data_IF_169539262927
#
_entry.id   IF_169539262927
#
_cell.length_a   1.000
_cell.length_b   1.000
_cell.length_c   1.000
_cell.angle_alpha   90.00
_cell.angle_beta   90.00
_cell.angle_gamma   90.00
#
_symmetry.space_group_name_H-M   'P 1'
#
loop_
_entity.id
_entity.type
_entity.pdbx_description
1 polymer ?
#
# COMPACT_ATOMS: atom_id res chain seq x y z
N UNK A 1 23.97 -33.23 -9.77
CA UNK A 1 23.42 -34.40 -8.85
C UNK A 1 23.20 -33.45 -7.52
N UNK A 2 22.31 -32.93 -7.45
CA UNK A 2 21.40 -32.25 -6.25
C UNK A 2 21.10 -32.79 -5.58
N UNK A 3 21.50 -32.61 -3.98
CA UNK A 3 21.20 -33.02 -2.74
C UNK A 3 19.77 -32.49 -2.62
N UNK A 4 18.65 -33.17 -2.46
CA UNK A 4 18.04 -33.12 -1.59
C UNK A 4 18.29 -32.94 0.10
N UNK A 5 18.01 -32.13 0.66
CA UNK A 5 17.85 -32.41 1.98
C UNK A 5 16.56 -32.01 2.43
N UNK A 6 16.17 -33.19 2.95
CA UNK A 6 14.81 -33.70 3.94
C UNK A 6 14.92 -32.74 4.92
N UNK A 7 13.57 -32.78 5.31
CA UNK A 7 13.47 -32.07 6.92
C UNK A 7 11.65 -32.28 6.53
N UNK A 8 11.59 -33.07 7.34
CA UNK A 8 10.04 -33.72 7.67
C UNK A 8 8.99 -33.22 8.92
N UNK A 9 7.84 -32.77 8.98
CA UNK A 9 6.83 -32.71 10.44
C UNK A 9 5.98 -31.82 10.56
N UNK A 10 4.93 -32.28 9.72
CA UNK A 10 4.03 -30.52 9.56
C UNK A 10 4.08 -29.88 8.83
N UNK A 11 3.13 -29.65 8.08
CA UNK A 11 2.51 -28.43 6.91
C UNK A 11 2.34 -27.78 7.94
N UNK A 12 3.58 -26.12 7.79
CA UNK A 12 2.83 -25.23 7.90
C UNK A 12 1.69 -24.94 7.21
N UNK A 13 0.46 -24.64 8.02
CA UNK A 13 -0.67 -24.30 7.04
C UNK A 13 -0.46 -22.87 6.52
N UNK A 14 -0.02 -22.66 5.51
CA UNK A 14 0.59 -21.18 5.06
C UNK A 14 -0.12 -20.15 5.44
N UNK A 15 -0.42 -19.13 5.95
CA UNK A 15 -1.18 -18.12 5.83
C UNK A 15 -1.06 -16.98 4.75
N UNK A 16 -2.31 -16.96 4.32
CA UNK A 16 -1.98 -16.14 2.87
C UNK A 16 -2.86 -14.83 3.88
N UNK A 17 -2.34 -13.88 2.89
CA UNK A 17 -3.12 -12.65 3.21
C UNK A 17 -3.88 -12.08 1.36
N UNK A 18 -4.94 -11.88 1.66
CA UNK A 18 -6.11 -11.24 0.86
C UNK A 18 -6.13 -10.27 0.64
N UNK A 19 -5.94 -8.97 -0.02
CA UNK A 19 -6.49 -7.79 0.09
C UNK A 19 -6.25 -7.09 -1.11
N UNK A 20 -7.13 -5.93 -1.31
CA UNK A 20 -7.67 -4.96 -1.95
C UNK A 20 -7.70 -3.44 -1.63
N UNK A 21 -6.94 -2.90 -2.44
CA UNK A 21 -6.67 -1.26 -2.04
C UNK A 21 -7.12 -0.70 -3.23
N UNK A 22 -7.41 0.68 -3.58
CA UNK A 22 -6.84 1.70 -4.54
C UNK A 22 -6.63 2.69 -4.38
N UNK A 23 -5.64 3.48 -5.13
CA UNK A 23 -5.30 4.95 -5.17
C UNK A 23 -6.08 5.78 -5.93
N UNK A 24 -5.92 7.17 -4.75
CA UNK A 24 -6.33 8.63 -6.06
C UNK A 24 -5.43 8.75 -6.65
N UNK A 25 -5.97 9.13 -8.16
CA UNK A 25 -5.04 9.62 -9.01
C UNK A 25 -4.89 8.92 -10.21
N UNK A 26 -4.42 7.55 -10.03
CA UNK A 26 -3.74 6.39 -11.20
C UNK A 26 -5.72 5.92 -11.21
N UNK A 27 -6.63 6.00 -10.25
CA UNK A 27 -7.81 5.34 -10.36
C UNK A 27 -8.90 5.95 -11.81
N UNK A 28 -8.84 5.23 -12.49
CA UNK A 28 -9.89 5.53 -13.77
C UNK A 28 -11.63 5.58 -13.62
N UNK A 29 -11.94 5.32 -12.84
CA UNK A 29 -13.29 5.27 -12.33
C UNK A 29 -13.81 3.56 -12.72
N UNK A 30 -12.76 2.84 -12.89
CA UNK A 30 -13.37 1.21 -12.68
C UNK A 30 -12.14 0.38 -12.19
N UNK A 31 -10.80 0.82 -12.71
CA UNK A 31 -9.45 -0.12 -12.03
C UNK A 31 -8.53 1.14 -11.85
N UNK A 32 -7.34 1.05 -11.78
CA UNK A 32 -6.27 1.92 -12.16
C UNK A 32 -4.99 2.05 -13.21
N UNK A 33 -4.49 3.10 -14.02
CA UNK A 33 -4.07 3.16 -14.70
C UNK A 33 -2.43 2.49 -14.36
N UNK A 34 -2.05 1.21 -15.38
CA UNK A 34 -1.13 0.66 -14.50
C UNK A 34 0.75 1.52 -14.71
N UNK A 35 1.31 1.71 -14.13
CA UNK A 35 2.61 2.47 -14.25
C UNK A 35 3.62 1.88 -14.84
N UNK A 36 3.77 0.57 -15.14
CA UNK A 36 4.95 -0.53 -15.56
C UNK A 36 5.02 -0.21 -17.15
N UNK A 37 4.10 0.21 -17.93
CA UNK A 37 4.62 0.68 -18.98
C UNK A 37 5.36 1.82 -19.42
N UNK A 38 5.53 2.74 -18.40
CA UNK A 38 6.30 3.64 -18.25
C UNK A 38 7.96 3.55 -18.16
N UNK A 39 8.15 2.86 -17.26
CA UNK A 39 9.41 1.77 -16.82
C UNK A 39 9.82 2.67 -16.21
N UNK A 40 9.63 3.40 -14.86
CA UNK A 40 10.06 4.11 -13.94
C UNK A 40 10.15 3.36 -12.76
N UNK A 41 9.50 2.49 -12.52
CA UNK A 41 8.86 1.54 -11.13
C UNK A 41 10.33 0.69 -11.15
N UNK A 42 10.39 0.92 -9.48
CA UNK A 42 12.17 0.54 -9.41
C UNK A 42 11.95 -0.85 -9.44
N UNK A 43 13.20 -1.65 -10.03
CA UNK A 43 13.24 -3.07 -9.24
C UNK A 43 13.02 -3.45 -7.78
N UNK A 44 13.27 -2.74 -7.02
CA UNK A 44 13.81 -3.26 -5.77
C UNK A 44 12.76 -2.20 -5.14
N UNK A 45 12.59 -2.62 -3.79
CA UNK A 45 11.78 -2.03 -3.26
C UNK A 45 11.82 -0.64 -2.61
N UNK A 46 11.10 0.56 -2.48
CA UNK A 46 11.46 2.04 -1.92
C UNK A 46 11.73 2.05 -0.81
N UNK A 47 10.86 1.05 -0.19
CA UNK A 47 10.45 1.34 1.26
C UNK A 47 12.09 1.12 2.61
N UNK A 48 12.95 1.00 2.30
CA UNK A 48 13.98 0.71 2.81
C UNK A 48 14.68 2.68 3.65
N UNK A 49 14.14 3.58 3.18
CA UNK A 49 14.56 4.69 3.69
C UNK A 49 13.55 5.56 4.42
N UNK A 50 14.01 6.52 5.52
CA UNK A 50 12.50 6.82 6.11
C UNK A 50 11.36 7.36 5.05
N UNK A 51 10.33 7.66 5.72
CA UNK A 51 9.62 7.15 7.44
C UNK A 51 10.11 6.07 7.56
N UNK A 52 9.92 4.84 6.22
CA UNK A 52 9.48 3.42 6.84
C UNK A 52 10.74 2.67 7.00
N UNK A 53 11.57 2.82 6.33
CA UNK A 53 13.34 2.37 7.03
C UNK A 53 12.86 0.35 7.03
N UNK A 54 12.04 -0.15 6.09
CA UNK A 54 12.00 -0.74 6.13
C UNK A 54 13.06 -1.91 5.34
N UNK A 55 13.61 -3.10 5.85
CA UNK A 55 14.90 -3.68 6.01
C UNK A 55 14.90 -4.93 5.02
N UNK A 56 13.76 -5.09 4.64
CA UNK A 56 13.20 -5.84 3.41
C UNK A 56 14.27 -5.96 2.28
N UNK A 57 14.16 -7.50 1.51
CA UNK A 57 14.95 -7.47 0.06
C UNK A 57 14.52 -7.38 -1.12
N UNK A 58 13.40 -7.51 -1.14
CA UNK A 58 12.51 -7.87 -2.46
C UNK A 58 12.38 -6.50 -3.68
N UNK A 59 12.95 -7.69 -4.20
CA UNK A 59 13.58 -6.84 -5.96
C UNK A 59 12.99 -8.04 -7.13
N UNK A 60 13.02 -7.51 -8.02
CA UNK A 60 12.71 -8.68 -9.59
C UNK A 60 13.60 -7.73 -10.38
N UNK A 61 13.61 -8.70 -11.37
CA UNK A 61 14.20 -8.73 -12.64
C UNK A 61 13.39 -7.93 -13.33
N UNK A 62 12.24 -7.84 -13.27
CA UNK A 62 11.40 -7.10 -14.38
C UNK A 62 10.18 -6.82 -13.52
N UNK A 63 9.38 -5.73 -13.87
CA UNK A 63 8.14 -5.61 -13.09
C UNK A 63 6.65 -6.35 -13.91
N UNK A 64 6.02 -6.99 -13.37
CA UNK A 64 4.55 -7.72 -14.48
C UNK A 64 3.93 -6.44 -14.61
N UNK A 65 3.52 -7.16 -16.14
CA UNK A 65 2.35 -6.29 -16.25
C UNK A 65 1.00 -6.21 -14.90
N UNK A 66 0.50 -5.10 -15.66
CA UNK A 66 -0.81 -4.37 -14.79
C UNK A 66 -0.33 -4.01 -13.37
N UNK A 67 1.07 -3.97 -12.84
CA UNK A 67 1.59 -3.14 -11.40
C UNK A 67 1.04 -1.58 -11.94
N UNK A 68 0.71 -1.42 -10.92
CA UNK A 68 0.55 0.20 -10.79
C UNK A 68 1.80 0.75 -9.76
N UNK A 69 2.06 0.02 -8.55
CA UNK A 69 3.18 0.58 -8.04
C UNK A 69 3.78 -0.11 -6.78
N UNK A 70 4.50 -0.66 -6.42
CA UNK A 70 4.91 -1.08 -4.64
C UNK A 70 3.85 -0.44 -3.92
N UNK A 71 3.83 -1.50 -2.96
CA UNK A 71 2.79 -1.16 -1.42
C UNK A 71 3.95 -1.92 -0.30
N UNK A 72 3.92 -0.93 0.96
CA UNK A 72 4.27 -1.71 2.14
C UNK A 72 2.99 -2.06 2.77
N UNK A 73 3.46 -3.68 3.29
CA UNK A 73 2.30 -4.02 4.03
C UNK A 73 2.59 -4.00 5.55
N UNK A 74 2.01 -4.21 6.35
CA UNK A 74 2.24 -4.25 7.54
C UNK A 74 1.18 -5.00 8.54
N UNK A 75 1.62 -5.73 8.82
CA UNK A 75 0.44 -6.82 9.70
C UNK A 75 0.50 -6.17 11.33
N UNK A 76 -0.53 -6.85 11.93
CA UNK A 76 -0.81 -5.99 13.54
C UNK A 76 -1.91 -7.40 14.34
N UNK A 77 -1.02 -7.44 15.49
CA UNK A 77 -2.20 -8.54 16.46
C UNK A 77 -2.08 -8.23 17.65
N UNK A 78 -3.59 -7.94 17.79
CA UNK A 78 -3.89 -7.15 18.59
C UNK A 78 -5.55 -7.62 18.90
N UNK A 79 -6.33 -6.95 19.88
CA UNK A 79 -7.60 -7.42 20.55
C UNK A 79 -8.60 -6.25 19.97
N UNK A 80 -8.12 -5.08 19.07
CA UNK A 80 -8.88 -3.89 18.77
C UNK A 80 -8.25 -2.86 17.92
N UNK A 81 -9.16 -2.59 17.19
CA UNK A 81 -8.16 -1.50 16.01
C UNK A 81 -7.45 -0.36 16.63
N UNK A 82 -8.08 0.33 17.85
CA UNK A 82 -6.87 1.37 18.76
C UNK A 82 -6.12 1.29 18.96
N UNK A 83 -6.05 -0.22 19.71
CA UNK A 83 -4.80 -0.61 20.15
C UNK A 83 -3.87 -1.69 19.01
N UNK A 84 -3.95 -1.33 17.50
CA UNK A 84 -3.05 -2.25 16.43
C UNK A 84 -2.10 -0.81 16.37
N UNK A 85 -0.92 -0.54 17.01
CA UNK A 85 0.37 0.77 16.78
C UNK A 85 1.47 -0.47 16.55
N UNK A 86 2.38 0.70 16.38
CA UNK A 86 3.61 0.28 16.23
C UNK A 86 4.30 -0.64 16.96
N UNK A 87 3.53 -1.07 17.98
CA UNK A 87 4.19 -2.18 19.36
C UNK A 87 3.77 -3.68 19.21
N UNK A 88 2.33 -3.51 18.12
CA UNK A 88 1.82 -4.90 17.79
C UNK A 88 1.97 -5.70 16.45
N UNK A 89 3.41 -4.45 15.06
CA UNK A 89 3.55 -5.28 14.65
C UNK A 89 3.93 -6.63 14.90
N UNK A 90 3.81 -7.68 13.45
CA UNK A 90 4.57 -9.02 13.92
C UNK A 90 4.96 -9.19 12.18
N UNK A 91 4.78 -8.56 11.44
CA UNK A 91 5.25 -8.51 9.86
C UNK A 91 5.26 -7.23 8.96
N UNK A 92 6.03 -7.63 8.36
CA UNK A 92 6.17 -6.25 7.25
C UNK A 92 6.77 -7.04 5.61
N UNK A 93 6.05 -6.55 4.78
CA UNK A 93 6.12 -6.91 3.38
C UNK A 93 6.02 -6.06 2.28
N UNK A 94 7.02 -5.67 1.79
CA UNK A 94 6.92 -5.20 0.25
C UNK A 94 5.77 -5.95 -0.62
N UNK A 95 4.83 -5.38 -1.71
CA UNK A 95 4.21 -6.14 -2.51
C UNK A 95 3.98 -5.25 -3.71
N UNK A 96 3.53 -5.99 -4.32
CA UNK A 96 2.57 -4.96 -5.83
C UNK A 96 1.34 -4.74 -5.97
N UNK A 97 1.08 -4.02 -6.10
CA UNK A 97 -0.24 -3.32 -5.86
C UNK A 97 -0.75 -3.29 -8.20
N UNK A 98 -1.72 -4.23 -8.15
CA UNK A 98 -2.35 -4.48 -9.34
C UNK A 98 -3.40 -3.09 -10.05
N UNK A 99 -3.37 -3.12 -11.16
CA UNK A 99 -4.77 -2.47 -11.44
C UNK A 99 -6.14 -2.26 -10.98
N UNK A 100 -6.73 -3.77 -10.75
CA UNK A 100 -7.45 -4.19 -10.27
C UNK A 100 -7.66 -3.36 -8.94
N UNK A 101 -6.32 -3.12 -8.13
CA UNK A 101 -6.47 -3.09 -6.59
C UNK A 101 -6.18 -4.36 -5.76
N UNK A 102 -5.40 -5.28 -6.51
CA UNK A 102 -5.23 -6.40 -5.74
C UNK A 102 -3.75 -6.08 -5.56
N UNK A 103 -3.82 -6.31 -4.35
CA UNK A 103 -2.27 -6.88 -3.60
C UNK A 103 -1.66 -8.03 -3.63
N UNK A 104 -0.56 -8.49 -4.57
CA UNK A 104 -0.04 -9.24 -4.86
C UNK A 104 1.40 -9.71 -4.57
N UNK A 105 2.23 -10.94 -4.64
CA UNK A 105 3.39 -11.06 -4.02
C UNK A 105 4.25 -10.96 -5.77
N UNK A 106 5.69 -10.59 -5.77
CA UNK A 106 6.68 -10.31 -6.54
C UNK A 106 6.47 -10.87 -8.13
N UNK A 107 5.42 -11.86 -7.97
CA UNK A 107 5.27 -12.64 -9.43
C UNK A 107 4.34 -12.05 -10.12
N UNK A 108 3.56 -11.33 -9.33
CA UNK A 108 2.42 -10.53 -9.97
C UNK A 108 1.10 -10.97 -9.70
N UNK A 109 1.00 -12.47 -9.19
CA UNK A 109 -0.53 -13.27 -9.61
C UNK A 109 -0.27 -13.96 -8.17
N UNK A 110 0.61 -14.17 -7.10
CA UNK A 110 0.42 -15.32 -6.09
C UNK A 110 -0.27 -14.31 -5.08
N UNK A 111 -0.94 -14.63 -4.40
CA UNK A 111 -1.43 -14.24 -3.25
C UNK A 111 -0.46 -14.35 -1.65
N UNK A 112 -0.10 -13.08 -1.21
CA UNK A 112 1.20 -13.45 -0.16
C UNK A 112 0.71 -13.91 0.70
N UNK A 113 1.83 -14.61 0.97
CA UNK A 113 2.34 -15.53 1.96
C UNK A 113 3.24 -14.95 3.13
N UNK A 114 2.33 -15.33 4.29
CA UNK A 114 3.38 -14.64 6.02
C UNK A 114 3.13 -15.93 6.70
N UNK A 115 4.44 -16.50 7.55
CA UNK A 115 4.38 -17.24 8.64
C UNK A 115 4.80 -16.52 10.11
N UNK A 116 3.73 -16.09 10.48
CA UNK A 116 3.48 -15.61 11.80
C UNK A 116 2.41 -16.32 12.31
N UNK A 117 2.96 -16.44 14.36
CA UNK A 117 1.44 -17.07 14.70
C UNK A 117 0.89 -15.97 14.94
N UNK A 118 -0.40 -15.74 15.06
CA UNK A 118 -1.82 -14.98 15.47
C UNK A 118 -1.78 -15.01 16.35
N UNK A 119 -2.55 -14.59 17.57
CA UNK A 119 -2.83 -14.96 19.02
C UNK A 119 -3.86 -13.94 19.32
N UNK A 120 -4.11 -12.92 18.86
CA UNK A 120 -5.12 -12.16 18.69
C UNK A 120 -6.36 -12.21 17.44
N UNK A 121 -6.37 -10.85 16.85
CA UNK A 121 -7.24 -10.26 15.65
C UNK A 121 -5.75 -10.07 15.18
N UNK A 122 -6.22 -10.06 13.84
CA UNK A 122 -5.02 -9.44 12.69
C UNK A 122 -5.47 -8.21 12.11
N UNK A 123 -4.69 -7.57 12.19
CA UNK A 123 -5.23 -5.87 10.82
C UNK A 123 -4.00 -5.87 9.89
N UNK A 124 -4.73 -5.15 8.98
CA UNK A 124 -3.47 -4.57 8.11
C UNK A 124 -3.11 -3.24 7.99
N UNK A 125 -2.29 -2.81 7.57
CA UNK A 125 -1.74 -1.63 7.22
C UNK A 125 -1.49 -1.48 6.16
N UNK A 126 -1.16 -0.46 5.00
CA UNK A 126 -1.30 -0.58 3.79
C UNK A 126 -0.25 0.84 3.51
N UNK A 127 0.75 0.81 3.29
CA UNK A 127 1.46 2.08 3.14
C UNK A 127 1.56 2.32 1.95
N UNK A 128 1.70 3.73 1.06
CA UNK A 128 2.09 3.65 -0.31
C UNK A 128 2.97 5.18 -0.04
N UNK A 129 3.80 5.14 -1.22
CA UNK A 129 5.01 6.31 -0.96
C UNK A 129 4.27 7.70 -1.09
N UNK A 130 3.04 8.10 -1.53
CA UNK A 130 2.81 9.31 -1.55
C UNK A 130 1.33 9.62 -1.20
N UNK A 131 0.50 8.52 -0.71
CA UNK A 131 -0.65 8.46 0.04
C UNK A 131 -0.93 8.36 1.54
N UNK A 132 -1.71 8.62 2.23
CA UNK A 132 -2.28 8.26 3.41
C UNK A 132 -2.22 7.28 3.53
N UNK A 133 -1.48 6.21 4.56
CA UNK A 133 -1.37 5.23 4.91
C UNK A 133 -3.11 4.71 5.69
N UNK A 134 -3.53 3.70 5.26
CA UNK A 134 -4.57 2.48 5.58
C UNK A 134 -4.66 1.86 6.60
N UNK A 135 -5.11 1.72 7.38
CA UNK A 135 -5.42 0.52 8.24
C UNK A 135 -6.98 -0.14 8.11
N UNK A 136 -7.15 -1.51 8.48
CA UNK A 136 -8.23 -2.36 8.61
C UNK A 136 -9.10 -1.69 9.87
N UNK A 137 -10.07 -1.00 9.52
CA UNK A 137 -11.16 -1.00 10.62
C UNK A 137 -11.65 -2.06 11.90
N UNK A 138 -11.79 -3.44 10.64
CA UNK A 138 -12.12 -4.32 11.54
C UNK A 138 -10.92 -5.36 11.40
N UNK A 139 -11.08 -6.38 11.97
CA UNK A 139 -10.01 -8.02 12.11
C UNK A 139 -10.72 -7.86 10.63
N UNK A 140 -9.27 -8.58 9.91
CA UNK A 140 -8.98 -9.72 8.87
C UNK A 140 -10.28 -11.08 9.14
N UNK A 141 -11.06 -11.50 7.75
CA UNK A 141 -11.69 -12.34 7.99
C UNK A 141 -10.76 -13.20 7.13
N UNK A 142 -10.40 -14.51 8.31
CA UNK A 142 -9.87 -16.08 8.29
C UNK A 142 -11.02 -16.88 7.69
N UNK A 143 -10.48 -17.36 6.91
CA UNK A 143 -11.14 -18.49 5.54
C UNK A 143 -10.28 -19.35 4.98
N UNK A 144 -9.99 -20.98 5.70
CA UNK A 144 -8.57 -22.35 5.32
C UNK A 144 -7.54 -21.10 5.26
N UNK A 145 -6.92 -20.71 5.88
CA UNK A 145 -5.92 -20.00 5.99
C UNK A 145 -5.40 -18.67 5.07
N UNK A 146 -6.64 -18.13 4.76
CA UNK A 146 -7.03 -17.29 4.20
C UNK A 146 -6.52 -15.96 4.62
N UNK A 147 -6.65 -14.59 5.22
CA UNK A 147 -6.96 -13.74 5.90
C UNK A 147 -7.18 -12.66 4.86
N UNK A 148 -8.77 -12.57 4.45
CA UNK A 148 -8.82 -11.22 3.35
C UNK A 148 -9.17 -9.95 4.11
N UNK A 149 -8.77 -8.80 3.50
CA UNK A 149 -9.55 -7.16 3.35
C UNK A 149 -9.98 -6.63 2.56
N UNK A 150 -10.59 -5.99 2.10
CA UNK A 150 -11.03 -5.19 1.06
C UNK A 150 -11.70 -3.45 1.59
N UNK A 151 -10.58 -3.32 1.31
CA UNK A 151 -10.90 -1.23 1.37
C UNK A 151 -11.98 -0.53 0.41
N UNK A 152 -12.09 -0.93 -0.30
CA UNK A 152 -12.79 -0.68 -1.36
C UNK A 152 -13.82 -0.35 -1.54
N UNK A 153 -14.77 -1.18 -0.53
CA UNK A 153 -16.43 -1.23 -0.63
C UNK A 153 -17.32 -0.12 -0.34
N UNK A 154 -16.28 0.44 0.94
CA UNK A 154 -16.84 1.67 1.68
C UNK A 154 -16.39 2.61 2.65
N UNK A 155 -16.00 3.32 2.94
CA UNK A 155 -15.34 4.30 4.25
C UNK A 155 -15.35 4.05 5.60
N UNK A 156 -16.19 2.71 6.04
CA UNK A 156 -15.67 1.89 6.96
C UNK A 156 -15.46 1.31 7.18
N UNK A 157 -14.52 0.67 5.59
CA UNK A 157 -13.76 0.01 5.56
C UNK A 157 -11.85 0.11 6.69
N UNK A 158 -11.52 1.80 5.87
CA UNK A 158 -10.24 1.94 7.58
C UNK A 158 -10.61 2.63 8.47
N UNK A 159 -10.14 2.44 9.33
CA UNK A 159 -10.24 2.71 10.51
C UNK A 159 -9.70 4.18 10.48
N UNK A 160 -10.90 4.61 11.71
CA UNK A 160 -10.58 6.29 11.72
C UNK A 160 -11.46 6.94 11.24
N UNK A 161 -11.90 8.70 11.16
CA UNK A 161 -12.75 9.52 10.35
C UNK A 161 -11.90 9.84 9.41
N UNK A 162 -12.93 10.13 7.94
CA UNK A 162 -12.42 10.67 6.66
C UNK A 162 -10.59 9.99 6.30
N UNK A 163 -10.88 8.42 7.06
CA UNK A 163 -9.46 7.84 6.98
C UNK A 163 -9.28 7.02 4.96
N UNK A 164 -9.90 7.44 3.98
CA UNK A 164 -10.55 6.95 2.43
C UNK A 164 -10.98 8.18 1.69
N UNK A 165 -10.92 8.57 0.97
CA UNK A 165 -11.68 8.78 -0.20
C UNK A 165 -12.33 8.27 -0.74
N UNK A 166 -13.51 8.48 -0.95
CA UNK A 166 -14.54 8.26 -2.29
C UNK A 166 -14.58 8.90 -3.42
N UNK A 167 -14.07 7.59 -4.35
CA UNK A 167 -13.39 7.82 -6.22
C UNK A 167 -14.33 7.92 -7.06
N UNK A 168 -15.69 7.91 -6.17
CA UNK A 168 -16.51 8.04 -7.46
C UNK A 168 -17.40 6.62 -7.21
N UNK A 169 -18.37 6.34 -7.96
CA UNK A 169 -19.01 4.63 -7.76
C UNK A 169 -19.06 3.87 -6.97
N UNK A 170 -19.19 4.28 -5.41
CA UNK A 170 -19.52 3.53 -4.65
C UNK A 170 -17.84 3.19 -4.44
N UNK A 171 -17.12 3.24 -4.81
CA UNK A 171 -15.25 2.72 -4.40
C UNK A 171 -14.78 3.83 -3.88
N UNK A 172 -13.86 3.16 -2.86
CA UNK A 172 -13.15 3.82 -2.15
C UNK A 172 -11.68 3.50 -2.07
N UNK A 173 -10.84 4.78 -1.75
CA UNK A 173 -9.12 4.75 -2.27
C UNK A 173 -8.40 5.36 -0.97
N UNK A 174 -7.49 4.96 -1.60
CA UNK A 174 -5.78 5.94 -0.22
C UNK A 174 -6.51 8.02 -0.82
N UNK A 175 -6.15 8.41 -0.16
CA UNK A 175 -5.91 9.77 -0.03
C UNK A 175 -5.14 10.23 -0.42
N UNK A 176 -4.27 10.81 -2.09
CA UNK A 176 -2.98 10.99 -2.61
C UNK A 176 -2.81 12.21 -2.23
N UNK A 177 -1.58 12.53 -1.70
CA UNK A 177 -1.38 14.11 -1.69
C UNK A 177 -0.20 14.07 -0.68
N UNK A 178 0.12 13.17 0.42
CA UNK A 178 1.08 12.82 1.18
C UNK A 178 2.33 12.71 0.66
N UNK A 179 2.94 13.70 0.08
CA UNK A 179 4.41 13.54 -1.15
C UNK A 179 5.84 13.05 -0.15
N UNK A 180 5.47 14.05 1.45
CA UNK A 180 6.61 13.48 1.86
C UNK A 180 6.36 12.29 2.92
N UNK A 181 5.21 11.57 3.01
CA UNK A 181 5.13 10.36 3.59
C UNK A 181 5.29 10.94 5.37
N UNK A 182 4.75 12.08 5.60
CA UNK A 182 4.74 12.41 6.98
C UNK A 182 3.31 12.04 7.80
N UNK A 183 2.73 11.51 7.24
CA UNK A 183 1.06 11.03 7.52
C UNK A 183 0.12 12.44 7.44
N UNK A 184 0.67 13.80 7.01
CA UNK A 184 -0.04 14.80 6.76
C UNK A 184 -0.74 15.69 5.16
N UNK A 185 -1.23 15.78 4.61
CA UNK A 185 -1.38 16.43 3.62
C UNK A 185 -1.39 17.66 3.62
N UNK A 186 -0.26 18.82 3.68
CA UNK A 186 -0.24 19.87 4.07
C UNK A 186 0.94 21.06 3.12
N UNK A 187 1.00 22.47 2.90
CA UNK A 187 1.79 22.69 2.39
C UNK A 187 3.48 22.09 2.31
N UNK A 188 3.54 21.63 3.27
CA UNK A 188 4.90 20.86 3.08
C UNK A 188 5.21 19.84 1.99
N UNK A 189 4.36 18.96 2.00
CA UNK A 189 4.24 17.98 0.83
C UNK A 189 4.75 18.79 -0.39
N UNK A 190 3.81 20.14 -1.01
CA UNK A 190 4.37 20.63 -1.95
C UNK A 190 5.80 21.64 -1.64
N UNK A 191 5.79 22.22 -0.81
CA UNK A 191 7.12 22.80 -1.04
C UNK A 191 8.71 21.50 -0.67
N UNK A 192 8.59 20.65 -0.32
CA UNK A 192 9.53 19.77 -0.32
C UNK A 192 9.47 18.61 -1.36
N UNK A 193 8.41 18.47 -1.83
CA UNK A 193 8.41 17.42 -3.03
C UNK A 193 8.29 18.30 -4.19
N UNK A 194 7.13 18.51 -4.85
CA UNK A 194 6.39 19.17 -5.88
C UNK A 194 7.10 20.23 -6.31
N UNK A 195 7.79 21.36 -5.78
CA UNK A 195 8.58 22.71 -5.97
C UNK A 195 9.63 21.96 -6.76
N UNK A 196 10.17 21.16 -5.96
CA UNK A 196 11.65 20.12 -6.22
C UNK A 196 11.79 19.17 -7.87
N UNK A 197 10.62 18.94 -7.92
CA UNK A 197 10.17 17.73 -8.96
C UNK A 197 9.48 18.26 -9.99
N UNK A 198 8.86 19.43 -9.82
CA UNK A 198 7.88 19.98 -10.89
C UNK A 198 8.65 19.96 -12.59
N UNK A 199 8.01 19.46 -13.31
CA UNK A 199 8.44 19.32 -14.98
C UNK A 199 9.37 17.86 -15.11
N UNK A 200 9.69 17.55 -13.85
CA UNK A 200 10.78 16.03 -14.41
C UNK A 200 9.64 14.69 -14.74
N UNK A 201 10.10 13.91 -14.98
CA UNK A 201 9.51 12.35 -15.52
C UNK A 201 10.60 11.57 -13.95
N UNK A 202 10.21 10.17 -13.83
CA UNK A 202 10.69 9.21 -13.31
C UNK A 202 9.43 8.71 -12.14
N UNK A 203 10.30 8.32 -11.23
CA UNK A 203 9.58 7.44 -9.54
C UNK A 203 9.46 8.55 -8.92
N UNK A 204 8.40 9.44 -8.85
CA UNK A 204 8.75 10.80 -8.07
C UNK A 204 7.62 10.24 -7.08
N UNK A 205 8.06 11.37 -6.08
CA UNK A 205 7.26 11.31 -4.73
C UNK A 205 5.92 12.36 -5.02
N UNK A 206 5.94 13.55 -6.00
CA UNK A 206 5.30 14.27 -6.38
C UNK A 206 4.45 13.54 -7.78
N UNK A 207 4.81 13.21 -7.99
CA UNK A 207 3.64 12.48 -8.98
C UNK A 207 2.79 11.95 -8.45
N UNK A 208 1.48 12.14 -8.27
CA UNK A 208 0.52 11.82 -7.25
C UNK A 208 -0.56 11.01 -8.31
N UNK A 209 -0.54 11.13 -9.43
CA UNK A 209 -1.81 10.32 -10.67
C UNK A 209 -0.86 9.22 -11.15
N UNK A 210 0.38 9.01 -10.86
CA UNK A 210 1.28 7.79 -11.27
C UNK A 210 1.31 8.11 -12.91
N UNK A 211 1.52 8.94 -13.21
CA UNK A 211 1.71 9.42 -14.67
C UNK A 211 3.02 9.41 -15.25
N UNK A 212 3.87 9.20 -14.15
CA UNK A 212 5.29 9.19 -14.48
C UNK A 212 5.90 11.05 -14.93
N UNK A 213 4.92 11.82 -14.80
CA UNK A 213 5.40 13.31 -14.61
C UNK A 213 5.17 14.01 -13.09
N UNK A 214 6.18 15.12 -12.33
CA UNK A 214 5.32 15.64 -11.26
C UNK A 214 4.82 17.09 -11.99
N UNK A 215 3.64 17.43 -12.54
CA UNK A 215 3.11 18.46 -12.94
C UNK A 215 1.85 19.40 -12.42
N UNK A 216 1.42 20.11 -12.77
CA UNK A 216 0.25 20.51 -12.35
C UNK A 216 -1.02 20.17 -11.65
N UNK A 217 -1.15 19.16 -12.79
CA UNK A 217 -2.21 18.09 -12.42
C UNK A 217 -2.38 17.33 -11.11
N UNK A 218 -0.76 16.72 -10.75
CA UNK A 218 -1.12 16.24 -9.55
C UNK A 218 -1.21 16.94 -8.17
N UNK A 219 -0.52 18.56 -8.48
CA UNK A 219 -0.86 19.44 -7.40
C UNK A 219 -2.70 19.91 -7.05
N UNK A 220 -2.75 20.05 -8.34
CA UNK A 220 -4.47 20.96 -8.37
C UNK A 220 -5.52 19.52 -8.36
N UNK A 221 -5.34 18.54 -8.86
CA UNK A 221 -6.31 18.39 -9.17
C UNK A 221 -6.29 16.55 -7.72
N UNK A 222 -5.26 16.29 -7.15
CA UNK A 222 -5.05 15.49 -5.92
C UNK A 222 -4.86 16.53 -5.17
N UNK A 223 -3.65 16.79 -4.91
CA UNK A 223 -3.02 17.73 -3.61
C UNK A 223 -4.11 18.77 -3.18
N UNK A 224 -4.61 19.46 -4.11
CA UNK A 224 -5.62 20.61 -3.53
C UNK A 224 -6.71 20.00 -2.90
N UNK A 225 -7.17 18.82 -3.47
CA UNK A 225 -8.08 18.76 -3.23
C UNK A 225 -8.43 17.66 -1.71
N UNK A 226 -7.47 17.66 -1.37
CA UNK A 226 -7.25 16.43 0.20
C UNK A 226 -5.94 17.66 1.20
N UNK A 227 -5.70 18.48 0.77
CA UNK A 227 -5.11 19.68 1.66
C UNK A 227 -6.06 19.42 3.14
N UNK A 228 -5.08 19.32 4.05
CA UNK A 228 -5.62 19.43 5.48
C UNK A 228 -6.40 17.82 6.09
N UNK A 229 -6.28 16.69 5.24
CA UNK A 229 -6.32 15.57 5.21
C UNK A 229 -4.62 14.86 6.25
N UNK A 230 -5.34 13.66 6.92
CA UNK A 230 -3.98 12.88 8.01
C UNK A 230 -4.56 11.87 8.24
N UNK A 231 -3.19 10.95 8.19
CA UNK A 231 -3.55 9.68 8.23
C UNK A 231 -4.25 9.13 9.89
N UNK A 232 -5.06 8.59 10.04
CA UNK A 232 -5.66 7.59 11.17
C UNK A 232 -4.97 6.39 11.70
N UNK A 233 -3.81 5.74 11.29
CA UNK A 233 -3.20 4.66 11.63
C UNK A 233 -2.62 5.11 12.46
N UNK A 234 -3.26 4.39 13.83
CA UNK A 234 -2.22 4.20 15.49
C UNK A 234 -0.73 4.34 15.39
N UNK A 235 0.09 5.15 15.64
CA UNK A 235 1.26 5.04 15.99
C UNK A 235 2.14 4.23 16.98
#
# INVERSE_FOLDING_TARGET
MFCRLAGWEGSPSGRYLDVKVFLEGPFNGTDMNPSTGLGFLPLSQPYNTAPWNYTGTESVDTIPDDVVDWVLIELRDTTDASLATGETIIARQAAFLLNDGSVVDLDGSSILAFNHSIINSLFVVIHHRNHLAVMSANPLTELNGIYSYDFTANNSQAYGTDAQKDLGEGIYGMYGGDANADNTIDDFDKTVSWLNETGLSGYLSSDLNLDGQSNNIDKNEVWMLNKGKSGQVPE
#
